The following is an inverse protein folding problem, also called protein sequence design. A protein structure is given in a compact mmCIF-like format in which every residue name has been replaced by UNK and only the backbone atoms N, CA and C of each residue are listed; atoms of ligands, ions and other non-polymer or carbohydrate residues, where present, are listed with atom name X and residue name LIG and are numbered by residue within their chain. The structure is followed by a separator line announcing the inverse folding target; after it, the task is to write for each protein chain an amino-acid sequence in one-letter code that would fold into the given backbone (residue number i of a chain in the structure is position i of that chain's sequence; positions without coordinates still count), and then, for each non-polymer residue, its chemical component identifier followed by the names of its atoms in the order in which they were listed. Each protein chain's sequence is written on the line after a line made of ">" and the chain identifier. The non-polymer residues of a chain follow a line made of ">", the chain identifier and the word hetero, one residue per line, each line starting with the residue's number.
data_IF_971383744506
#
_entry.id   IF_971383744506
#
_cell.length_a   1.000
_cell.length_b   1.000
_cell.length_c   1.000
_cell.angle_alpha   90.00
_cell.angle_beta   90.00
_cell.angle_gamma   90.00
#
_symmetry.space_group_name_H-M   'P 1'
#
loop_
_entity.id
_entity.type
_entity.pdbx_description
1 polymer ?
#
# COMPACT_ATOMS: atom_id res chain seq x y z
N UNK A 1 35.22 11.40 -36.16
CA UNK A 1 34.95 10.86 -35.13
C UNK A 1 34.00 10.38 -34.96
N UNK A 2 33.71 9.68 -34.03
CA UNK A 2 31.78 8.61 -34.25
C UNK A 2 30.68 9.76 -33.47
N UNK A 3 29.50 9.65 -33.53
CA UNK A 3 29.05 10.90 -33.28
C UNK A 3 28.94 10.34 -31.47
N UNK A 4 28.32 10.91 -30.42
CA UNK A 4 28.48 10.34 -28.82
C UNK A 4 26.97 9.73 -28.89
N UNK A 5 27.01 8.36 -28.25
CA UNK A 5 25.96 7.94 -27.73
C UNK A 5 24.86 8.55 -27.42
N UNK A 6 23.52 8.38 -28.35
CA UNK A 6 22.06 8.93 -27.96
C UNK A 6 21.64 9.13 -26.55
N UNK A 7 22.53 7.64 -26.10
CA UNK A 7 22.40 7.28 -24.22
C UNK A 7 23.25 7.86 -23.46
N UNK A 8 24.03 8.80 -23.65
CA UNK A 8 25.04 9.05 -22.93
C UNK A 8 24.37 10.16 -21.52
N UNK A 9 23.66 10.59 -21.65
CA UNK A 9 22.87 11.54 -20.94
C UNK A 9 21.57 11.31 -20.34
N UNK A 10 21.34 9.61 -20.56
CA UNK A 10 19.69 9.08 -19.78
C UNK A 10 20.24 8.73 -18.29
N UNK A 11 19.87 9.40 -17.41
CA UNK A 11 20.00 9.33 -16.01
C UNK A 11 19.36 7.91 -15.42
N UNK A 12 20.57 7.66 -14.30
CA UNK A 12 20.16 6.29 -13.87
C UNK A 12 18.88 6.61 -12.78
N UNK A 13 17.77 5.78 -12.84
CA UNK A 13 16.54 6.14 -11.82
C UNK A 13 16.46 5.77 -10.87
N UNK A 14 16.12 6.25 -9.44
CA UNK A 14 16.09 5.70 -8.20
C UNK A 14 15.64 3.90 -8.39
N UNK A 15 16.15 3.37 -7.27
CA UNK A 15 15.11 2.02 -7.45
C UNK A 15 13.81 2.20 -6.74
N UNK A 16 12.80 1.60 -6.67
CA UNK A 16 11.40 1.33 -6.07
C UNK A 16 11.87 1.23 -5.09
N UNK A 17 11.25 1.58 -3.69
CA UNK A 17 11.80 1.11 -2.44
C UNK A 17 11.64 -0.17 -1.99
N UNK A 18 9.68 -0.51 -2.36
CA UNK A 18 9.50 -1.46 -1.68
C UNK A 18 10.46 -3.14 -2.67
N UNK A 19 11.09 -2.48 -3.81
CA UNK A 19 11.65 -4.06 -4.79
C UNK A 19 12.78 -3.73 -4.02
N UNK A 20 13.65 -2.47 -4.01
CA UNK A 20 14.51 -2.58 -3.23
C UNK A 20 15.24 -3.35 -1.82
N UNK A 21 13.95 -3.29 -0.98
CA UNK A 21 13.73 -4.23 0.13
C UNK A 21 13.46 -5.46 -0.31
N UNK A 22 13.02 -5.50 -1.09
CA UNK A 22 12.97 -7.65 -1.41
C UNK A 22 14.32 -8.25 -1.76
N UNK A 23 14.96 -7.66 -2.83
CA UNK A 23 15.81 -7.55 -3.11
C UNK A 23 17.00 -7.85 -2.21
N UNK A 24 17.07 -6.42 -1.18
CA UNK A 24 18.34 -6.71 0.18
C UNK A 24 17.96 -7.91 1.28
N UNK A 25 16.47 -7.99 1.15
CA UNK A 25 16.10 -9.26 1.75
C UNK A 25 16.65 -10.72 1.48
N UNK A 26 16.57 -10.97 -0.01
CA UNK A 26 16.77 -12.22 -0.73
C UNK A 26 18.48 -12.25 -0.31
N UNK A 27 19.39 -11.22 -0.76
CA UNK A 27 21.03 -11.30 -0.33
C UNK A 27 21.02 -11.11 0.94
N UNK A 28 20.23 -10.47 2.08
CA UNK A 28 20.71 -10.99 3.28
C UNK A 28 20.68 -12.88 3.94
N UNK A 29 21.97 -13.24 4.26
CA UNK A 29 22.28 -14.44 4.68
C UNK A 29 21.70 -14.92 5.72
N UNK A 30 21.35 -14.04 6.68
CA UNK A 30 20.71 -14.76 8.19
C UNK A 30 19.70 -15.27 7.96
N UNK A 31 19.38 -16.51 8.61
CA UNK A 31 18.64 -17.81 8.21
C UNK A 31 16.85 -17.26 9.10
N UNK A 32 17.19 -16.17 9.81
CA UNK A 32 16.16 -15.47 10.80
C UNK A 32 15.31 -14.20 9.81
N UNK A 33 16.17 -13.78 8.67
CA UNK A 33 15.45 -12.60 8.12
C UNK A 33 13.99 -12.60 8.03
N UNK A 34 13.46 -11.49 8.00
CA UNK A 34 11.95 -12.11 8.12
C UNK A 34 11.94 -10.78 7.05
N UNK A 35 10.92 -10.81 6.00
CA UNK A 35 10.03 -9.75 4.78
C UNK A 35 9.02 -9.55 5.52
N UNK A 36 8.92 -8.02 5.61
CA UNK A 36 7.73 -7.29 6.31
C UNK A 36 7.37 -5.98 5.23
N UNK A 37 8.41 -6.01 4.23
CA UNK A 37 8.10 -4.90 3.17
C UNK A 37 7.04 -5.24 1.93
N UNK A 38 6.71 -6.33 1.04
CA UNK A 38 5.93 -6.63 0.16
C UNK A 38 4.73 -7.10 0.66
N UNK A 39 4.13 -6.40 0.23
CA UNK A 39 2.21 -6.40 0.49
C UNK A 39 1.62 -7.27 -0.21
N UNK A 40 2.65 -8.78 -0.19
CA UNK A 40 1.61 -10.14 -0.55
C UNK A 40 1.45 -11.09 0.44
N UNK A 41 0.31 -11.80 0.61
CA UNK A 41 -0.16 -13.43 1.14
C UNK A 41 1.08 -14.01 1.62
N UNK A 42 1.18 -14.66 2.77
CA UNK A 42 2.60 -15.62 3.10
C UNK A 42 1.64 -17.15 3.56
N UNK A 43 1.56 -18.18 3.57
CA UNK A 43 1.81 -19.00 4.32
C UNK A 43 2.70 -19.08 5.73
N UNK A 44 2.63 -20.13 6.42
CA UNK A 44 3.35 -20.15 7.74
C UNK A 44 4.71 -20.97 7.68
N UNK A 45 4.53 -20.90 6.50
CA UNK A 45 6.40 -21.45 6.06
C UNK A 45 7.06 -19.89 5.31
N UNK A 46 6.36 -18.95 5.28
CA UNK A 46 6.64 -17.84 4.01
C UNK A 46 6.21 -18.00 3.32
N UNK A 47 5.92 -19.25 2.21
CA UNK A 47 5.52 -19.15 1.22
C UNK A 47 4.76 -18.45 0.29
N UNK A 48 4.41 -18.04 -1.09
CA UNK A 48 3.35 -17.94 -1.32
C UNK A 48 2.16 -18.83 -1.64
N UNK A 49 1.23 -18.20 -1.07
CA UNK A 49 0.14 -18.88 -1.65
C UNK A 49 -0.70 -19.04 -2.46
N UNK A 50 -0.50 -20.24 -3.20
CA UNK A 50 -1.97 -20.33 -4.22
C UNK A 50 -3.21 -20.77 -3.75
N UNK A 51 -4.36 -20.16 -3.72
CA UNK A 51 -5.64 -19.91 -3.75
C UNK A 51 -5.79 -21.58 -4.47
N UNK A 52 -6.49 -22.69 -3.29
CA UNK A 52 -7.09 -23.70 -3.75
C UNK A 52 -7.68 -23.79 -4.90
N UNK A 53 -9.10 -22.63 -4.80
CA UNK A 53 -9.74 -22.58 -6.01
C UNK A 53 -9.11 -22.13 -7.45
N UNK A 54 -7.92 -21.21 -7.14
CA UNK A 54 -7.28 -20.86 -8.50
C UNK A 54 -6.51 -22.02 -9.07
N UNK A 55 -6.00 -22.88 -8.44
CA UNK A 55 -5.37 -24.35 -8.87
C UNK A 55 -6.39 -25.21 -9.62
N UNK A 56 -7.81 -25.20 -9.22
CA UNK A 56 -8.79 -25.73 -9.40
C UNK A 56 -9.23 -25.30 -10.79
N UNK A 57 -9.49 -23.92 -10.57
CA UNK A 57 -9.94 -23.40 -12.68
C UNK A 57 -8.50 -23.29 -13.28
N UNK A 58 -7.83 -23.12 -13.06
CA UNK A 58 -6.27 -23.52 -13.51
C UNK A 58 -6.53 -24.68 -14.47
N UNK A 59 -6.31 -25.53 -13.75
CA UNK A 59 -6.53 -27.11 -14.04
C UNK A 59 -7.44 -27.13 -15.29
N UNK A 60 -8.96 -26.49 -14.98
CA UNK A 60 -10.02 -26.46 -15.78
C UNK A 60 -9.80 -25.62 -16.94
N UNK A 61 -9.50 -24.83 -17.13
CA UNK A 61 -8.77 -24.24 -18.02
C UNK A 61 -8.18 -24.59 -19.40
N UNK A 62 -7.08 -25.23 -18.56
CA UNK A 62 -5.65 -26.09 -19.24
C UNK A 62 -6.27 -26.92 -19.66
N UNK A 63 -7.35 -27.61 -19.59
CA UNK A 63 -8.35 -29.11 -20.20
C UNK A 63 -9.52 -28.48 -21.01
N UNK A 64 -9.26 -27.66 -21.11
CA UNK A 64 -10.96 -26.92 -21.94
C UNK A 64 -10.38 -26.55 -23.28
N UNK A 65 -10.38 -27.47 -24.15
CA UNK A 65 -10.00 -27.60 -25.87
C UNK A 65 -10.58 -26.82 -26.51
N UNK A 66 -11.86 -26.00 -25.99
CA UNK A 66 -12.32 -24.66 -26.73
C UNK A 66 -11.64 -23.78 -26.77
N UNK A 67 -10.99 -23.42 -25.52
CA UNK A 67 -10.46 -22.04 -25.61
C UNK A 67 -9.12 -22.24 -26.59
N UNK A 68 -8.83 -20.96 -26.93
CA UNK A 68 -7.40 -20.44 -27.98
C UNK A 68 -6.53 -19.48 -27.14
N UNK A 69 -5.83 -19.35 -27.68
CA UNK A 69 -4.99 -17.99 -27.49
C UNK A 69 -5.21 -16.60 -28.83
N UNK A 70 -6.02 -16.77 -29.20
CA UNK A 70 -6.59 -15.27 -29.98
C UNK A 70 -6.55 -14.04 -28.95
N UNK A 71 -6.77 -13.02 -29.83
CA UNK A 71 -6.84 -11.76 -28.91
C UNK A 71 -8.32 -11.75 -28.51
N UNK A 72 -8.10 -10.65 -27.13
CA UNK A 72 -9.48 -10.53 -26.91
C UNK A 72 -10.15 -9.19 -27.23
N UNK A 73 -11.14 -8.86 -27.00
CA UNK A 73 -11.69 -7.61 -27.46
C UNK A 73 -11.31 -6.38 -26.56
N UNK A 74 -11.07 -5.44 -27.64
CA UNK A 74 -9.80 -4.22 -26.73
C UNK A 74 -10.36 -4.34 -25.56
N UNK A 75 -11.76 -4.27 -24.72
CA UNK A 75 -11.95 -3.64 -23.77
C UNK A 75 -11.81 -4.76 -22.75
N UNK A 76 -11.39 -5.79 -23.23
CA UNK A 76 -10.86 -7.08 -22.36
C UNK A 76 -12.32 -8.62 -22.49
N UNK A 77 -12.42 -9.61 -21.86
CA UNK A 77 -13.41 -10.61 -21.59
C UNK A 77 -14.51 -10.01 -21.33
N UNK A 78 -15.35 -10.21 -21.82
CA UNK A 78 -17.39 -9.76 -21.22
C UNK A 78 -17.52 -10.29 -19.61
N UNK A 79 -17.39 -11.55 -19.99
CA UNK A 79 -17.65 -12.15 -19.16
C UNK A 79 -16.90 -11.67 -17.46
N UNK A 80 -15.80 -11.90 -17.99
CA UNK A 80 -14.90 -11.17 -16.49
C UNK A 80 -15.02 -9.54 -16.03
N UNK A 81 -15.13 -8.60 -17.00
CA UNK A 81 -15.74 -7.86 -16.87
C UNK A 81 -16.81 -7.23 -16.12
N UNK A 82 -18.12 -8.10 -16.44
CA UNK A 82 -19.48 -8.13 -15.59
C UNK A 82 -19.24 -8.87 -14.39
N UNK A 83 -18.51 -9.68 -13.96
CA UNK A 83 -18.46 -10.26 -12.59
C UNK A 83 -17.61 -9.56 -11.87
N UNK A 84 -16.57 -9.01 -12.48
CA UNK A 84 -15.75 -7.83 -11.37
C UNK A 84 -16.54 -6.68 -11.15
N UNK A 85 -17.52 -6.00 -12.15
CA UNK A 85 -18.46 -4.82 -12.06
C UNK A 85 -19.58 -4.68 -10.93
N UNK A 86 -20.00 -6.51 -11.15
CA UNK A 86 -21.10 -7.42 -9.89
C UNK A 86 -20.80 -7.23 -8.67
N UNK A 87 -19.40 -7.93 -8.52
CA UNK A 87 -18.74 -8.24 -7.59
C UNK A 87 -18.19 -6.91 -6.51
N UNK A 88 -18.22 -5.35 -7.65
CA UNK A 88 -18.02 -3.82 -6.57
C UNK A 88 -19.28 -3.81 -6.25
N UNK A 89 -20.31 -3.81 -6.79
CA UNK A 89 -21.66 -2.93 -7.04
C UNK A 89 -22.13 -3.79 -5.93
N UNK A 90 -22.56 -4.56 -5.94
CA UNK A 90 -23.22 -5.56 -5.58
C UNK A 90 -24.79 -5.93 -6.72
N UNK A 91 -25.09 -7.00 -6.55
CA UNK A 91 -26.39 -7.29 -7.86
C UNK A 91 -27.72 -6.37 -7.77
N UNK A 92 -27.90 -5.78 -6.44
CA UNK A 92 -29.00 -4.89 -6.24
C UNK A 92 -28.44 -3.43 -6.80
N UNK A 93 -27.82 -3.60 -7.22
CA UNK A 93 -27.32 -2.23 -7.85
C UNK A 93 -27.89 -1.27 -8.51
N UNK A 94 -28.00 -0.46 -8.01
CA UNK A 94 -28.99 0.40 -9.13
C UNK A 94 -28.70 1.10 -10.45
N UNK A 95 -26.97 1.30 -10.69
CA UNK A 95 -26.76 1.79 -12.28
C UNK A 95 -26.25 0.44 -12.68
N UNK A 96 -26.17 -0.87 -11.96
CA UNK A 96 -26.31 -2.19 -12.83
C UNK A 96 -27.55 -2.43 -13.99
N UNK A 97 -28.60 -2.00 -12.43
CA UNK A 97 -30.33 -2.10 -13.07
C UNK A 97 -30.82 -1.46 -14.08
N UNK A 98 -29.80 0.27 -13.89
CA UNK A 98 -30.36 1.40 -15.20
C UNK A 98 -29.25 1.24 -16.27
N UNK A 99 -28.54 -0.17 -16.56
CA UNK A 99 -27.25 -0.22 -17.54
C UNK A 99 -26.33 1.40 -17.10
N UNK A 100 -26.15 2.06 -16.13
CA UNK A 100 -25.11 3.33 -16.25
C UNK A 100 -23.53 2.43 -15.94
N UNK A 101 -23.05 1.19 -15.93
CA UNK A 101 -22.07 1.12 -15.67
C UNK A 101 -21.10 -0.23 -16.89
N UNK A 102 -19.83 0.71 -17.27
CA UNK A 102 -19.11 -0.10 -18.07
C UNK A 102 -17.95 -0.71 -17.49
N UNK A 103 -17.48 -1.70 -17.92
CA UNK A 103 -16.48 -2.29 -17.65
C UNK A 103 -14.99 -2.40 -18.76
N UNK A 104 -13.85 -2.20 -17.84
CA UNK A 104 -12.78 -1.73 -18.58
C UNK A 104 -11.56 -2.85 -18.14
N UNK A 105 -11.57 -3.86 -18.70
CA UNK A 105 -10.25 -4.67 -17.79
C UNK A 105 -8.68 -4.44 -18.37
N UNK A 106 -8.28 -4.34 -17.75
CA UNK A 106 -7.24 -3.37 -17.01
C UNK A 106 -5.63 -4.35 -16.27
N UNK A 107 -4.61 -3.79 -15.98
CA UNK A 107 -3.18 -4.67 -15.92
C UNK A 107 -3.46 -4.14 -14.40
N UNK A 108 -3.85 -4.86 -14.09
CA UNK A 108 -4.00 -4.85 -12.28
C UNK A 108 -4.78 -3.85 -12.08
N UNK A 109 -5.04 -2.95 -10.94
CA UNK A 109 -5.43 -1.95 -10.16
C UNK A 109 -4.31 -0.78 -10.70
N UNK A 110 -2.83 -0.87 -10.68
CA UNK A 110 -2.60 0.18 -11.40
C UNK A 110 -2.69 0.70 -12.94
N UNK A 111 -2.82 -1.01 -13.49
CA UNK A 111 -3.68 -0.40 -14.90
C UNK A 111 -4.86 -0.03 -15.29
N UNK A 112 -5.49 -0.10 -14.65
CA UNK A 112 -7.06 0.55 -14.31
C UNK A 112 -7.29 1.82 -13.58
N UNK A 113 -6.19 2.44 -12.75
CA UNK A 113 -6.21 3.91 -12.46
C UNK A 113 -5.06 4.21 -13.88
N UNK A 114 -4.37 3.89 -14.40
CA UNK A 114 -3.66 4.35 -15.25
C UNK A 114 -4.68 4.79 -16.90
N UNK A 115 -5.53 3.79 -16.89
CA UNK A 115 -6.52 4.50 -18.20
C UNK A 115 -7.65 5.37 -17.49
N UNK A 116 -7.67 4.87 -16.60
CA UNK A 116 -8.94 6.05 -16.07
C UNK A 116 -8.21 7.57 -15.83
N UNK A 117 -7.34 7.49 -15.61
CA UNK A 117 -6.36 8.86 -15.53
C UNK A 117 -5.70 9.39 -16.75
N UNK A 118 -5.85 8.72 -17.56
CA UNK A 118 -5.79 9.12 -19.23
C UNK A 118 -6.84 9.19 -19.65
N UNK A 119 -8.20 8.85 -19.05
CA UNK A 119 -9.04 9.81 -19.88
C UNK A 119 -9.54 10.56 -19.19
N UNK A 120 -9.63 10.73 -18.28
CA UNK A 120 -9.62 12.19 -17.08
C UNK A 120 -8.90 13.27 -17.28
N UNK A 121 -7.90 12.92 -17.85
CA UNK A 121 -6.70 13.81 -18.13
C UNK A 121 -7.61 14.51 -19.49
N UNK A 122 -8.13 13.65 -20.89
CA UNK A 122 -8.54 14.04 -22.37
C UNK A 122 -9.82 14.82 -21.78
N UNK A 123 -10.96 14.48 -20.81
CA UNK A 123 -12.31 14.62 -21.46
C UNK A 123 -13.03 15.55 -19.99
N UNK A 124 -12.22 14.81 -18.64
CA UNK A 124 -12.95 15.24 -17.70
C UNK A 124 -12.01 17.16 -17.13
N UNK A 125 -10.97 17.07 -17.95
CA UNK A 125 -10.41 18.53 -17.64
C UNK A 125 -10.10 19.25 -18.97
N UNK A 126 -11.57 19.54 -19.50
CA UNK A 126 -12.19 20.30 -20.15
C UNK A 126 -13.62 20.70 -20.63
N UNK A 127 -14.78 20.28 -19.52
CA UNK A 127 -16.10 20.79 -19.40
C UNK A 127 -16.14 22.14 -18.75
N UNK A 128 -15.41 22.35 -17.53
CA UNK A 128 -15.33 23.19 -16.58
C UNK A 128 -14.20 24.21 -16.12
N UNK A 129 -12.79 23.27 -16.35
CA UNK A 129 -11.78 23.57 -15.67
C UNK A 129 -10.39 23.26 -16.21
N UNK A 130 -9.71 24.16 -16.78
CA UNK A 130 -8.65 23.71 -17.59
C UNK A 130 -7.19 23.54 -16.96
N UNK A 131 -7.14 23.20 -15.82
CA UNK A 131 -6.22 22.60 -14.73
C UNK A 131 -6.68 21.49 -13.88
N UNK A 132 -8.19 20.51 -14.12
CA UNK A 132 -8.56 20.14 -13.05
C UNK A 132 -7.20 19.06 -11.76
N UNK A 133 -7.54 19.59 -10.46
CA UNK A 133 -6.69 18.94 -9.89
C UNK A 133 -6.75 17.86 -9.54
N UNK A 134 -5.97 16.85 -9.19
CA UNK A 134 -5.92 15.32 -8.50
C UNK A 134 -5.80 15.54 -7.25
N UNK A 135 -6.58 14.87 -5.90
CA UNK A 135 -6.00 14.98 -4.69
C UNK A 135 -6.13 13.64 -4.62
N UNK A 136 -4.79 13.25 -3.38
CA UNK A 136 -4.09 12.16 -3.19
C UNK A 136 -4.10 12.07 -1.92
N UNK A 137 -4.37 11.29 -0.95
CA UNK A 137 -4.17 11.15 0.71
C UNK A 137 -3.10 11.62 0.80
N UNK A 138 -2.74 12.30 2.27
CA UNK A 138 -1.39 12.18 2.98
C UNK A 138 -1.58 11.02 4.15
N UNK A 139 -0.85 10.16 4.49
CA UNK A 139 0.23 9.44 3.16
C UNK A 139 -1.06 9.06 2.04
N UNK A 140 -0.33 8.42 1.17
CA UNK A 140 -1.01 7.07 -0.07
C UNK A 140 0.04 5.91 -0.51
N UNK A 141 -0.64 5.22 -1.23
CA UNK A 141 0.12 4.59 -2.40
C UNK A 141 1.46 5.03 -3.10
N UNK A 142 2.75 5.01 -2.41
CA UNK A 142 3.89 6.26 -3.24
C UNK A 142 3.55 6.05 -4.92
N UNK A 143 2.97 4.99 -5.96
CA UNK A 143 2.95 5.03 -6.96
C UNK A 143 1.23 5.82 -7.65
N UNK A 144 0.50 6.49 -6.75
CA UNK A 144 -0.28 7.18 -7.02
C UNK A 144 0.11 8.44 -7.72
N UNK A 145 1.15 9.31 -7.41
CA UNK A 145 1.83 10.28 -7.72
C UNK A 145 2.75 9.98 -9.11
N UNK A 146 3.00 9.08 -9.21
CA UNK A 146 3.63 8.24 -10.52
C UNK A 146 2.49 8.27 -12.14
N UNK A 147 1.28 7.50 -11.47
CA UNK A 147 0.39 7.32 -12.46
C UNK A 147 -0.40 8.40 -12.71
N UNK A 148 -0.58 9.23 -11.97
CA UNK A 148 -1.55 10.88 -12.39
C UNK A 148 -0.52 11.86 -12.83
N UNK A 149 0.75 11.96 -12.79
CA UNK A 149 2.03 12.61 -13.48
C UNK A 149 2.11 12.24 -15.19
N UNK A 150 2.37 10.70 -14.70
CA UNK A 150 2.45 9.93 -16.31
C UNK A 150 1.49 10.21 -17.19
N UNK A 151 -0.20 10.44 -16.45
CA UNK A 151 -1.16 10.52 -17.25
C UNK A 151 -1.57 11.82 -18.11
N UNK A 152 -0.38 12.94 -17.23
CA UNK A 152 -0.57 14.22 -18.05
C UNK A 152 -1.18 15.18 -17.15
N UNK A 153 -1.35 15.00 -15.50
CA UNK A 153 -1.59 15.72 -15.11
C UNK A 153 -0.99 16.74 -14.28
N UNK A 154 -1.15 18.02 -14.37
CA UNK A 154 -0.02 19.34 -13.61
C UNK A 154 -0.17 19.71 -11.92
N UNK A 155 -1.30 19.31 -11.58
CA UNK A 155 -1.30 19.65 -10.13
C UNK A 155 -2.10 18.55 -9.53
N UNK A 156 -1.09 17.87 -8.94
CA UNK A 156 -0.98 16.61 -7.85
C UNK A 156 -1.21 17.39 -6.44
N UNK A 157 -2.41 17.41 -5.56
CA UNK A 157 -1.98 17.91 -4.52
C UNK A 157 -2.74 16.57 -3.44
N UNK A 158 -2.48 16.90 -2.28
CA UNK A 158 -2.75 16.09 -0.92
C UNK A 158 -3.93 16.66 0.32
N UNK A 159 -4.32 15.73 0.62
CA UNK A 159 -5.73 15.50 1.23
C UNK A 159 -5.44 15.60 2.70
N UNK A 160 -5.49 15.58 4.13
CA UNK A 160 -4.86 15.39 5.68
C UNK A 160 -5.95 14.13 5.61
N UNK A 161 -5.32 12.72 6.06
CA UNK A 161 -6.09 11.59 6.13
C UNK A 161 -5.15 11.03 7.62
N UNK A 162 -4.36 10.85 7.80
CA UNK A 162 -3.45 10.42 9.00
C UNK A 162 -2.99 11.41 9.79
N UNK A 163 -3.55 10.97 10.99
CA UNK A 163 -3.32 12.04 12.16
C UNK A 163 -2.00 11.01 13.12
N UNK A 164 -0.96 11.64 13.02
CA UNK A 164 0.10 10.92 13.86
C UNK A 164 -0.15 10.93 15.06
N UNK A 165 -0.67 11.79 15.82
CA UNK A 165 -0.86 11.96 17.93
C UNK A 165 -2.01 10.59 17.85
N UNK A 166 -2.43 10.69 17.26
CA UNK A 166 -3.97 9.94 16.98
C UNK A 166 -3.61 8.43 16.49
N UNK A 167 -2.89 7.99 15.93
CA UNK A 167 -2.14 7.33 15.10
C UNK A 167 -3.68 6.24 14.51
N UNK A 168 -4.47 7.30 13.65
CA UNK A 168 -5.89 7.28 12.93
C UNK A 168 -5.91 8.55 12.10
N UNK A 169 -7.75 8.15 11.61
CA UNK A 169 -8.03 8.73 10.75
C UNK A 169 -8.14 10.62 10.80
N UNK A 170 -7.61 11.56 10.53
CA UNK A 170 -8.16 12.53 10.63
C UNK A 170 -9.03 13.46 9.94
N UNK A 171 -10.44 13.01 10.31
CA UNK A 171 -11.75 13.43 9.57
C UNK A 171 -11.53 14.72 9.52
N UNK A 172 -11.25 15.69 10.39
CA UNK A 172 -11.94 17.24 10.38
C UNK A 172 -11.14 17.65 9.14
N UNK A 173 -9.50 17.34 9.36
CA UNK A 173 -8.51 17.99 8.09
C UNK A 173 -8.97 17.21 7.18
N UNK A 174 -9.45 15.95 6.70
CA UNK A 174 -10.07 15.71 5.32
C UNK A 174 -10.94 16.56 4.82
N UNK A 175 -12.22 16.63 5.36
CA UNK A 175 -12.89 17.64 5.46
C UNK A 175 -12.84 19.03 4.96
N UNK A 176 -12.11 19.01 5.80
CA UNK A 176 -11.83 20.66 5.64
C UNK A 176 -10.70 20.88 4.14
N UNK A 177 -10.23 19.94 3.46
CA UNK A 177 -9.52 19.94 2.48
C UNK A 177 -10.86 19.47 1.30
N UNK A 178 -11.60 19.03 1.40
CA UNK A 178 -12.46 18.70 0.55
C UNK A 178 -13.26 20.26 0.43
N UNK A 179 -12.95 20.59 1.32
CA UNK A 179 -14.45 22.33 1.26
C UNK A 179 -13.02 23.45 0.73
N UNK A 180 -12.24 22.86 0.41
CA UNK A 180 -11.01 23.77 0.40
C UNK A 180 -10.73 23.91 -1.33
N UNK A 181 -10.92 21.68 -1.95
CA UNK A 181 -10.71 21.68 -3.07
C UNK A 181 -11.71 22.43 -4.15
N UNK A 182 -11.52 23.05 -4.99
CA UNK A 182 -11.45 23.79 -6.47
C UNK A 182 -12.67 22.78 -6.68
N UNK A 183 -13.72 23.19 -6.75
CA UNK A 183 -15.12 22.59 -7.71
C UNK A 183 -14.64 21.38 -8.98
N UNK A 184 -14.97 20.24 -9.36
CA UNK A 184 -14.90 19.51 -10.13
C UNK A 184 -13.28 18.74 -9.78
N UNK A 185 -12.55 18.92 -8.52
CA UNK A 185 -11.40 18.09 -8.86
C UNK A 185 -11.51 16.47 -8.43
N UNK A 186 -10.78 15.94 -9.24
CA UNK A 186 -10.62 14.62 -8.91
C UNK A 186 -9.83 14.56 -7.40
N UNK A 187 -10.82 13.05 -7.06
CA UNK A 187 -10.36 12.76 -5.46
C UNK A 187 -9.97 11.40 -5.55
N UNK A 188 -8.65 11.08 -5.13
CA UNK A 188 -8.50 9.32 -5.22
C UNK A 188 -8.69 8.91 -3.56
N UNK A 189 -9.77 7.82 -3.25
CA UNK A 189 -10.33 6.91 -2.47
C UNK A 189 -9.37 5.97 -2.83
N UNK A 190 -9.41 5.52 -1.00
CA UNK A 190 -8.88 3.82 -0.97
C UNK A 190 -10.46 3.41 -0.79
N UNK A 191 -11.05 2.57 -1.21
CA UNK A 191 -12.36 1.66 -1.04
C UNK A 191 -11.95 1.09 0.38
N UNK A 192 -11.07 0.36 1.11
CA UNK A 192 -11.02 0.27 2.30
C UNK A 192 -9.56 -0.59 2.41
N UNK A 193 -8.84 -1.04 3.18
CA UNK A 193 -7.47 -1.34 3.79
C UNK A 193 -6.39 0.43 3.26
N UNK A 194 -6.75 1.29 3.61
CA UNK A 194 -5.99 2.32 3.03
C UNK A 194 -4.70 2.19 3.25
N UNK A 195 -3.91 1.97 2.10
CA UNK A 195 -1.89 1.81 1.89
C UNK A 195 -1.68 2.97 1.94
N UNK A 196 -0.47 3.18 2.98
CA UNK A 196 0.01 2.37 3.74
C UNK A 196 -0.36 1.94 5.19
N UNK A 197 -1.68 3.40 5.69
CA UNK A 197 -1.85 3.24 7.08
C UNK A 197 -2.67 2.18 7.71
N UNK A 198 -3.65 1.46 6.80
CA UNK A 198 -4.24 0.80 7.26
C UNK A 198 -5.89 0.82 7.90
N UNK A 199 -6.19 2.44 7.88
CA UNK A 199 -7.09 3.44 8.50
C UNK A 199 -8.11 2.99 7.42
N UNK A 200 -9.36 3.12 8.12
CA UNK A 200 -10.27 3.58 6.61
C UNK A 200 -11.70 4.18 7.31
N UNK A 201 -12.25 5.31 7.03
CA UNK A 201 -13.51 5.92 7.47
C UNK A 201 -14.71 4.75 8.15
N UNK A 202 -15.35 4.70 8.67
CA UNK A 202 -16.46 4.91 9.14
C UNK A 202 -17.65 4.69 8.29
N UNK A 203 -18.53 3.95 8.39
CA UNK A 203 -19.83 4.25 7.55
C UNK A 203 -20.33 5.44 7.56
N UNK A 204 -20.59 6.18 8.79
CA UNK A 204 -20.58 7.60 9.58
C UNK A 204 -20.01 8.68 8.35
N UNK A 205 -18.61 8.26 8.77
CA UNK A 205 -17.33 9.44 7.78
C UNK A 205 -17.55 9.37 6.68
N UNK A 206 -17.07 8.27 5.98
CA UNK A 206 -17.74 8.39 4.98
C UNK A 206 -19.32 9.02 4.38
N UNK A 207 -20.18 8.85 5.16
CA UNK A 207 -21.42 9.74 4.79
C UNK A 207 -21.02 11.48 4.67
N UNK A 208 -20.06 11.69 6.08
CA UNK A 208 -19.64 13.09 5.69
C UNK A 208 -19.13 13.44 4.61
N UNK A 209 -17.99 12.73 3.87
CA UNK A 209 -17.04 12.89 3.15
C UNK A 209 -18.12 12.90 1.99
N UNK A 210 -19.05 11.48 1.68
CA UNK A 210 -19.27 11.81 0.09
C UNK A 210 -20.56 13.22 0.66
N UNK A 211 -20.77 13.65 1.42
CA UNK A 211 -21.50 15.20 1.35
C UNK A 211 -20.91 16.09 0.77
N UNK A 212 -19.67 16.13 1.39
CA UNK A 212 -19.00 17.00 0.80
C UNK A 212 -18.49 16.90 -0.36
N UNK A 213 -18.28 15.92 -1.02
CA UNK A 213 -17.87 15.55 -2.30
C UNK A 213 -18.85 15.86 -3.50
N UNK A 214 -20.16 16.01 -3.01
CA UNK A 214 -21.65 15.92 -3.53
C UNK A 214 -21.85 17.66 -3.73
N UNK A 215 -21.58 18.25 -2.62
CA UNK A 215 -22.03 19.77 -2.30
C UNK A 215 -21.05 20.35 -3.45
N UNK A 216 -19.67 19.89 -3.76
CA UNK A 216 -18.59 20.64 -3.87
C UNK A 216 -18.39 19.76 -5.68
N UNK A 217 -19.19 18.86 -6.09
CA UNK A 217 -19.01 18.55 -7.53
C UNK A 217 -18.14 17.88 -7.39
N UNK A 218 -17.52 17.34 -6.88
CA UNK A 218 -16.00 16.99 -6.56
C UNK A 218 -15.89 15.27 -7.32
N UNK A 219 -14.72 14.91 -8.22
CA UNK A 219 -15.17 13.43 -8.77
C UNK A 219 -14.28 11.94 -8.11
N UNK A 220 -15.35 11.12 -7.58
CA UNK A 220 -14.51 10.43 -6.90
C UNK A 220 -13.62 9.43 -7.85
N UNK A 221 -12.78 9.25 -7.81
CA UNK A 221 -12.29 8.07 -8.45
C UNK A 221 -11.50 6.96 -7.18
N UNK A 222 -12.12 5.91 -6.91
CA UNK A 222 -11.78 5.00 -6.01
C UNK A 222 -10.50 3.64 -6.85
N UNK A 223 -9.89 3.32 -5.43
CA UNK A 223 -8.77 2.38 -5.96
C UNK A 223 -8.99 1.14 -4.89
N UNK A 224 -9.85 0.12 -5.46
CA UNK A 224 -9.93 -0.67 -4.51
C UNK A 224 -9.18 -2.12 -4.89
N UNK A 225 -8.48 -2.62 -4.24
CA UNK A 225 -7.06 -2.88 -4.56
C UNK A 225 -7.47 -4.52 -3.35
N UNK A 226 -8.30 -4.11 -2.14
CA UNK A 226 -8.70 -5.51 -0.80
C UNK A 226 -9.88 -5.82 -0.56
N UNK A 227 -10.63 -5.83 -1.56
CA UNK A 227 -12.35 -6.17 -1.22
C UNK A 227 -12.35 -7.49 -0.48
N UNK A 228 -12.48 -8.11 0.42
CA UNK A 228 -12.97 -9.25 1.18
C UNK A 228 -11.26 -9.61 2.04
N UNK A 229 -10.49 -8.76 0.99
CA UNK A 229 -9.14 -9.00 1.99
C UNK A 229 -9.20 -8.00 3.16
N UNK A 230 -9.46 -7.20 3.29
CA UNK A 230 -9.20 -6.19 4.23
C UNK A 230 -10.36 -7.44 5.38
N UNK A 231 -11.31 -7.28 5.51
CA UNK A 231 -12.22 -7.45 6.51
C UNK A 231 -12.65 -8.96 6.79
N UNK A 232 -12.40 -9.47 5.41
CA UNK A 232 -13.07 -11.04 5.58
C UNK A 232 -14.56 -11.02 4.83
N UNK A 233 -15.23 -9.71 4.25
CA UNK A 233 -16.43 -9.76 4.25
C UNK A 233 -16.19 -8.69 2.65
N UNK A 234 -16.82 -9.43 1.47
CA UNK A 234 -16.94 -8.45 0.56
C UNK A 234 -18.09 -7.37 0.36
N UNK A 235 -19.05 -7.21 1.53
CA UNK A 235 -19.86 -5.99 0.92
C UNK A 235 -19.85 -5.04 2.08
N UNK A 236 -18.67 -4.88 3.01
CA UNK A 236 -18.25 -4.87 4.21
C UNK A 236 -16.88 -3.15 3.31
N UNK A 237 -16.71 -4.11 2.90
CA UNK A 237 -15.37 -3.81 1.93
C UNK A 237 -15.30 -2.89 0.93
N UNK A 238 -16.76 -3.24 0.33
CA UNK A 238 -16.76 -2.24 -1.13
C UNK A 238 -18.31 -1.23 -0.97
N UNK A 239 -18.49 -1.11 0.88
CA UNK A 239 -19.50 -0.32 1.36
C UNK A 239 -19.39 0.87 0.43
N UNK A 240 -18.34 1.76 0.74
CA UNK A 240 -17.72 3.46 0.47
C UNK A 240 -18.29 3.15 -1.06
N UNK A 241 -17.95 2.40 -2.03
CA UNK A 241 -17.67 2.67 -3.63
C UNK A 241 -19.79 2.58 -3.65
N UNK A 242 -20.29 1.36 -3.26
CA UNK A 242 -21.72 1.11 -2.87
C UNK A 242 -22.66 2.30 -2.65
N UNK A 243 -22.34 2.90 -1.36
CA UNK A 243 -22.64 4.17 -0.81
C UNK A 243 -22.66 5.43 -1.67
N UNK A 244 -21.11 5.27 -2.53
CA UNK A 244 -21.79 6.61 -3.24
C UNK A 244 -21.98 6.91 -4.77
N UNK A 245 -22.42 5.22 -4.84
CA UNK A 245 -22.93 5.00 -5.97
C UNK A 245 -24.85 4.97 -5.89
N UNK A 246 -25.49 4.64 -4.96
CA UNK A 246 -26.65 4.98 -4.17
C UNK A 246 -26.83 6.70 -4.09
N UNK A 247 -26.15 7.36 -3.89
CA UNK A 247 -26.22 8.92 -3.51
C UNK A 247 -25.96 9.62 -5.22
N UNK A 248 -25.78 8.67 -5.98
CA UNK A 248 -26.10 9.21 -7.47
C UNK A 248 -24.93 10.16 -7.97
N UNK A 249 -23.65 9.20 -7.19
CA UNK A 249 -22.21 10.00 -8.13
C UNK A 249 -21.67 9.43 -9.47
N UNK A 250 -21.51 10.11 -10.30
CA UNK A 250 -20.53 9.07 -11.44
C UNK A 250 -19.20 8.86 -10.62
N UNK A 251 -18.63 7.84 -10.72
CA UNK A 251 -17.38 7.35 -11.10
C UNK A 251 -16.45 6.96 -11.47
N UNK A 252 -15.25 6.58 -11.02
CA UNK A 252 -14.34 5.32 -11.36
C UNK A 252 -14.01 4.67 -10.11
N UNK A 253 -13.65 3.59 -10.36
CA UNK A 253 -13.38 2.51 -9.08
C UNK A 253 -11.81 1.53 -10.47
N UNK A 254 -10.95 1.75 -9.52
CA UNK A 254 -9.76 0.68 -9.79
C UNK A 254 -9.83 -0.55 -9.23
N UNK A 255 -9.73 -1.65 -10.02
CA UNK A 255 -10.14 -2.68 -8.96
C UNK A 255 -8.61 -3.42 -9.26
N UNK A 256 -8.31 -4.33 -8.47
CA UNK A 256 -6.96 -5.46 -8.39
C UNK A 256 -7.44 -6.68 -7.79
N UNK A 257 -7.16 -7.64 -9.11
CA UNK A 257 -7.73 -8.92 -8.31
C UNK A 257 -6.07 -9.63 -7.87
N UNK A 258 -4.87 -8.36 -7.76
CA UNK A 258 -3.59 -9.53 -7.29
C UNK A 258 -3.94 -9.55 -5.43
N UNK A 259 -4.50 -9.49 -4.74
CA UNK A 259 -4.51 -9.89 -3.40
C UNK A 259 -5.69 -10.77 -2.91
N UNK A 260 -7.16 -10.38 -3.34
CA UNK A 260 -7.99 -11.60 -3.11
C UNK A 260 -7.72 -12.75 -4.07
N UNK A 261 -7.59 -12.66 -4.79
CA UNK A 261 -7.53 -13.96 -5.57
C UNK A 261 -6.32 -14.13 -5.34
N UNK A 262 -4.65 -13.69 -4.77
CA UNK A 262 -3.53 -14.37 -5.11
C UNK A 262 -2.71 -13.68 -6.38
N UNK A 263 -3.42 -13.46 -7.55
CA UNK A 263 -3.21 -13.43 -9.24
C UNK A 263 -1.91 -11.84 -8.97
N UNK A 264 -1.34 -11.72 -8.26
CA UNK A 264 0.13 -10.97 -7.88
C UNK A 264 0.59 -10.59 -9.54
N UNK A 265 0.93 -11.54 -10.36
CA UNK A 265 1.79 -11.65 -11.59
C UNK A 265 1.03 -11.42 -12.58
N UNK A 266 0.09 -12.04 -12.51
CA UNK A 266 -0.85 -12.32 -13.87
C UNK A 266 -1.85 -11.26 -14.59
N UNK A 267 -1.57 -9.43 -13.59
CA UNK A 267 -1.74 -8.67 -13.64
C UNK A 267 -3.45 -8.41 -14.09
N UNK A 268 -4.34 -8.86 -13.52
CA UNK A 268 -5.84 -8.90 -13.60
C UNK A 268 -6.47 -7.38 -12.76
N UNK A 269 -7.12 -7.24 -13.46
CA UNK A 269 -7.99 -5.71 -13.32
C UNK A 269 -8.57 -5.26 -13.71
N UNK A 270 -9.58 -4.71 -13.05
CA UNK A 270 -10.92 -3.75 -13.83
C UNK A 270 -11.07 -2.45 -13.77
N UNK A 271 -11.55 -1.36 -14.62
CA UNK A 271 -11.58 -0.12 -14.40
C UNK A 271 -13.54 -0.11 -14.68
N UNK A 272 -14.00 -0.06 -13.33
CA UNK A 272 -15.44 -0.07 -13.43
C UNK A 272 -15.94 1.33 -12.90
N UNK A 273 -16.45 1.75 -14.67
CA UNK A 273 -17.25 3.53 -14.55
C UNK A 273 -18.67 3.51 -14.71
N UNK A 274 -19.14 4.50 -13.64
CA UNK A 274 -20.56 4.38 -13.26
C UNK A 274 -20.46 5.99 -13.51
N UNK A 275 -22.24 5.77 -14.65
CA UNK A 275 -22.24 7.35 -15.25
C UNK A 275 -23.36 7.89 -14.70
N UNK A 276 -24.34 8.57 -15.22
CA UNK A 276 -25.42 9.55 -14.93
C UNK A 276 -26.37 8.88 -16.02
N UNK A 277 -25.86 8.47 -16.88
CA UNK A 277 -27.03 7.70 -18.03
C UNK A 277 -26.07 6.75 -18.59
N UNK A 278 -27.34 5.55 -19.81
CA UNK A 278 -26.74 4.36 -20.13
C UNK A 278 -25.99 4.90 -21.56
N UNK A 279 -26.52 6.41 -22.36
CA UNK A 279 -26.04 6.50 -23.26
C UNK A 279 -24.90 6.78 -23.12
N UNK A 280 -24.53 7.73 -22.33
CA UNK A 280 -23.10 7.89 -21.77
C UNK A 280 -22.18 7.12 -21.65
N UNK A 281 -22.15 5.88 -20.97
CA UNK A 281 -21.36 5.07 -20.70
C UNK A 281 -20.77 4.17 -22.18
N UNK A 282 -21.89 4.34 -23.17
CA UNK A 282 -21.06 3.49 -24.43
C UNK A 282 -20.31 4.66 -24.76
N UNK A 283 -20.52 6.04 -25.02
CA UNK A 283 -19.29 7.04 -24.92
C UNK A 283 -18.16 6.67 -24.45
N UNK A 284 -18.21 6.53 -23.15
CA UNK A 284 -16.99 6.26 -22.49
C UNK A 284 -16.44 5.31 -22.58
N UNK A 285 -16.70 4.00 -22.96
CA UNK A 285 -16.38 3.01 -23.69
C UNK A 285 -15.75 2.83 -24.98
N UNK A 286 -16.43 3.83 -25.80
CA UNK A 286 -15.57 3.78 -26.80
C UNK A 286 -14.57 4.59 -26.98
N UNK A 287 -14.05 5.36 -26.42
CA UNK A 287 -13.48 6.25 -25.72
C UNK A 287 -11.37 5.47 -25.22
N UNK A 288 -12.30 4.82 -23.90
CA UNK A 288 -11.39 3.57 -23.61
C UNK A 288 -11.00 2.47 -24.45
N UNK A 289 -11.46 2.09 -25.58
CA UNK A 289 -11.09 1.43 -26.58
C UNK A 289 -10.03 1.83 -26.98
N UNK A 290 -9.95 3.40 -27.44
CA UNK A 290 -9.01 4.15 -28.32
C UNK A 290 -7.67 4.24 -27.49
N UNK A 291 -7.87 4.42 -25.97
CA UNK A 291 -6.57 4.66 -25.39
C UNK A 291 -6.10 3.32 -24.92
N UNK A 292 -6.90 2.18 -24.75
CA UNK A 292 -6.37 0.75 -24.73
C UNK A 292 -5.56 0.46 -25.61
N UNK A 293 -6.54 0.45 -26.87
CA UNK A 293 -5.37 0.38 -27.81
C UNK A 293 -3.88 0.20 -29.03
N UNK A 294 -3.86 1.53 -27.55
CA UNK A 294 -2.54 2.55 -27.90
C UNK A 294 -1.65 2.08 -26.71
N UNK A 295 -2.01 2.08 -25.76
CA UNK A 295 -1.72 1.81 -24.57
C UNK A 295 -0.72 0.08 -24.44
N UNK A 296 -1.59 -1.02 -25.12
CA UNK A 296 -1.38 -2.48 -24.67
C UNK A 296 -2.08 -3.43 -25.65
N UNK A 297 -2.59 -2.77 -26.70
CA UNK A 297 -3.73 -3.28 -27.85
C UNK A 297 -5.27 -3.86 -27.39
N UNK A 298 -4.83 -5.08 -26.53
CA UNK A 298 -6.17 -5.86 -25.92
C UNK A 298 -5.64 -6.34 -24.84
N UNK A 299 -6.42 -7.13 -23.60
CA UNK A 299 -5.51 -7.44 -22.20
C UNK A 299 -5.20 -8.86 -22.05
N UNK A 300 -4.24 -9.26 -21.27
CA UNK A 300 -3.97 -10.64 -21.71
C UNK A 300 -5.67 -11.77 -20.92
N UNK A 301 -5.69 -12.93 -21.24
CA UNK A 301 -6.38 -13.55 -21.03
C UNK A 301 -6.68 -14.51 -19.75
N UNK A 302 -5.91 -15.18 -19.58
CA UNK A 302 -5.70 -16.48 -18.27
C UNK A 302 -6.26 -15.88 -17.30
N UNK A 303 -5.65 -14.91 -16.57
CA UNK A 303 -6.32 -14.36 -14.92
C UNK A 303 -7.57 -13.77 -15.44
N UNK A 304 -8.16 -13.09 -16.36
CA UNK A 304 -9.47 -12.85 -16.44
C UNK A 304 -10.32 -14.21 -16.51
N UNK A 305 -9.93 -15.13 -17.11
CA UNK A 305 -10.42 -16.58 -17.21
C UNK A 305 -10.74 -16.83 -15.53
N UNK A 306 -9.29 -17.04 -15.14
CA UNK A 306 -9.51 -17.75 -13.85
C UNK A 306 -10.58 -16.60 -13.01
N UNK A 307 -10.67 -15.45 -13.08
CA UNK A 307 -11.49 -14.88 -11.98
C UNK A 307 -13.14 -14.61 -12.46
N UNK A 308 -13.42 -14.60 -13.58
CA UNK A 308 -14.61 -14.98 -14.55
C UNK A 308 -15.56 -16.53 -14.20
N UNK A 309 -14.55 -17.55 -14.31
CA UNK A 309 -15.02 -19.15 -13.97
C UNK A 309 -15.35 -19.31 -12.65
N UNK A 310 -14.44 -18.64 -11.67
CA UNK A 310 -14.46 -18.15 -10.50
C UNK A 310 -15.50 -17.91 -9.86
N UNK A 311 -16.10 -16.53 -10.13
CA UNK A 311 -17.43 -15.58 -10.33
C UNK A 311 -18.46 -15.56 -10.58
N UNK A 312 -18.57 -16.41 -11.71
CA UNK A 312 -19.44 -17.09 -12.55
C UNK A 312 -20.22 -18.50 -12.42
N UNK A 313 -19.64 -19.28 -11.21
CA UNK A 313 -19.83 -19.98 -10.64
C UNK A 313 -20.39 -20.29 -9.05
N UNK A 314 -21.61 -20.77 -9.13
CA UNK A 314 -21.86 -20.64 -7.69
C UNK A 314 -21.03 -21.39 -6.86
N UNK A 315 -20.12 -22.90 -7.01
CA UNK A 315 -19.42 -23.62 -6.44
C UNK A 315 -18.43 -22.75 -5.87
N UNK A 316 -17.37 -22.68 -6.81
CA UNK A 316 -16.16 -22.01 -7.09
C UNK A 316 -16.19 -20.45 -6.53
N UNK A 317 -17.41 -19.71 -6.31
CA UNK A 317 -17.46 -18.35 -5.96
C UNK A 317 -17.42 -18.75 -4.19
N UNK A 318 -18.17 -19.75 -3.59
CA UNK A 318 -18.29 -19.89 -2.54
C UNK A 318 -17.04 -20.61 -1.82
N UNK A 319 -16.07 -21.45 -2.89
CA UNK A 319 -14.73 -21.88 -2.17
C UNK A 319 -13.88 -20.78 -2.07
N UNK A 320 -13.73 -19.55 -3.13
CA UNK A 320 -13.43 -18.55 -3.24
C UNK A 320 -13.38 -17.68 -1.95
N UNK A 321 -14.97 -17.30 -1.72
CA UNK A 321 -15.16 -16.43 -0.30
C UNK A 321 -14.30 -17.38 0.55
N UNK A 322 -14.76 -18.35 1.19
CA UNK A 322 -14.00 -19.39 1.94
C UNK A 322 -12.15 -19.10 2.15
N UNK A 323 -12.33 -19.19 0.49
CA UNK A 323 -10.23 -18.72 1.02
C UNK A 323 -9.95 -17.18 1.26
N UNK A 324 -10.16 -16.16 0.57
CA UNK A 324 -10.69 -15.13 0.72
C UNK A 324 -10.81 -14.61 2.61
N UNK A 325 -11.83 -15.29 3.02
CA UNK A 325 -12.04 -15.22 4.65
C UNK A 325 -10.87 -15.81 5.15
N UNK A 326 -9.92 -16.75 4.87
CA UNK A 326 -8.64 -17.67 5.62
C UNK A 326 -8.04 -16.71 5.56
N UNK A 327 -7.34 -15.98 4.26
CA UNK A 327 -6.52 -14.87 4.67
C UNK A 327 -6.57 -13.68 5.60
N UNK A 328 -8.12 -13.33 5.32
CA UNK A 328 -8.39 -12.10 6.22
C UNK A 328 -8.35 -12.52 7.80
N UNK A 329 -9.07 -13.78 8.04
CA UNK A 329 -8.73 -14.04 9.53
C UNK A 329 -7.40 -14.76 10.03
N UNK A 330 -6.54 -14.74 9.26
CA UNK A 330 -5.14 -15.26 9.60
C UNK A 330 -4.34 -13.74 9.74
N UNK A 331 -4.57 -12.71 9.17
CA UNK A 331 -4.17 -11.33 9.08
C UNK A 331 -4.67 -10.95 10.41
N UNK A 332 -5.65 -10.92 10.75
CA UNK A 332 -6.37 -10.39 12.14
C UNK A 332 -5.69 -11.30 13.04
N UNK A 333 -5.38 -12.60 13.21
CA UNK A 333 -4.73 -13.04 14.15
C UNK A 333 -3.51 -12.78 14.30
N UNK A 334 -2.83 -12.43 13.16
CA UNK A 334 -1.38 -12.02 13.48
C UNK A 334 -1.33 -10.39 13.83
N UNK A 335 -2.12 -10.15 13.47
CA UNK A 335 -2.52 -8.36 14.57
C UNK A 335 -2.57 -8.34 15.99
N UNK A 336 -3.47 -9.23 16.31
CA UNK A 336 -3.59 -9.25 17.64
C UNK A 336 -2.59 -9.78 18.44
N UNK A 337 -1.98 -11.32 17.96
CA UNK A 337 -0.63 -11.62 18.20
C UNK A 337 0.43 -10.76 18.95
N UNK A 338 0.65 -10.08 17.79
CA UNK A 338 1.56 -8.65 17.83
C UNK A 338 1.14 -8.12 18.58
N UNK A 339 -0.03 -7.74 18.82
CA UNK A 339 -0.17 -6.29 19.82
C UNK A 339 0.09 -7.22 21.31
N UNK A 340 -0.43 -8.61 21.68
CA UNK A 340 -0.77 -9.19 22.55
C UNK A 340 0.82 -9.31 23.25
N UNK A 341 1.78 -10.15 22.47
CA UNK A 341 3.12 -10.09 22.83
C UNK A 341 3.74 -8.43 22.89
N UNK A 342 3.81 -7.53 22.63
CA UNK A 342 4.29 -6.64 22.92
C UNK A 342 3.59 -5.69 24.14
N UNK A 343 2.49 -5.86 24.62
CA UNK A 343 1.80 -5.59 25.80
C UNK A 343 2.45 -6.28 26.79
N UNK A 344 2.72 -8.03 26.71
CA UNK A 344 3.01 -8.85 27.76
C UNK A 344 4.36 -8.53 27.72
N UNK A 345 5.43 -7.90 27.15
CA UNK A 345 6.82 -7.45 26.80
C UNK A 345 6.93 -6.05 27.61
N UNK A 346 6.22 -5.40 28.04
CA UNK A 346 5.67 -4.28 28.06
C UNK A 346 6.48 -2.85 27.40
N UNK A 347 6.53 -3.19 26.47
CA UNK A 347 7.12 -2.76 24.97
C UNK A 347 6.34 -1.08 25.14
N UNK A 348 7.62 -0.04 25.18
CA UNK A 348 6.89 1.09 25.54
C UNK A 348 5.77 1.70 24.56
N UNK A 349 5.22 2.82 24.74
CA UNK A 349 3.93 3.35 23.94
C UNK A 349 2.72 2.41 24.27
N UNK A 350 1.38 2.91 23.34
CA UNK A 350 0.12 2.12 23.34
C UNK A 350 0.15 0.86 21.86
N UNK A 351 -0.43 0.03 21.84
CA UNK A 351 -0.16 -0.68 20.50
C UNK A 351 -2.23 -1.38 20.35
N UNK A 352 -2.77 -0.47 20.46
CA UNK A 352 -4.39 -0.49 20.19
C UNK A 352 -4.16 -0.33 18.72
N UNK A 353 -3.65 0.37 17.92
CA UNK A 353 -3.61 0.54 16.37
C UNK A 353 -3.48 -0.32 15.85
N UNK A 354 -2.25 -1.32 15.88
CA UNK A 354 -2.41 -2.94 15.27
C UNK A 354 -3.39 -3.70 15.00
N UNK A 355 -4.41 -3.59 15.78
CA UNK A 355 -5.59 -4.06 15.92
C UNK A 355 -6.52 -3.30 15.25
N UNK A 356 -6.89 -2.15 15.51
CA UNK A 356 -7.77 -1.25 15.02
C UNK A 356 -7.77 -1.37 13.59
N UNK A 357 -6.34 -0.81 12.99
CA UNK A 357 -5.41 -0.92 11.87
C UNK A 357 -6.45 -2.24 10.91
N UNK A 358 -6.92 -2.18 9.62
CA UNK A 358 -7.31 -3.16 8.88
C UNK A 358 -6.42 -3.02 7.94
N UNK A 359 -7.07 -4.61 7.25
CA UNK A 359 -5.66 -4.92 5.64
C UNK A 359 -4.58 -5.30 6.28
N UNK A 360 -3.21 -5.58 5.08
CA UNK A 360 -1.74 -5.65 4.75
C UNK A 360 -1.43 -5.18 5.77
N UNK A 361 -1.57 -4.05 6.06
CA UNK A 361 -0.43 -2.80 6.49
C UNK A 361 -0.87 -2.20 8.27
N UNK A 362 -0.19 -2.08 8.49
CA UNK A 362 0.33 -1.43 10.37
C UNK A 362 0.94 -0.15 10.02
N UNK A 363 0.40 0.59 10.21
CA UNK A 363 1.59 1.77 10.47
C UNK A 363 2.06 1.91 11.62
N UNK A 364 3.15 1.19 12.01
CA UNK A 364 3.84 0.97 13.37
C UNK A 364 3.72 2.40 14.09
N UNK A 365 4.62 3.43 13.82
CA UNK A 365 4.74 4.94 14.19
C UNK A 365 6.22 4.49 14.90
N UNK A 366 7.07 3.78 14.53
CA UNK A 366 8.30 3.57 14.66
C UNK A 366 8.91 4.63 13.92
N UNK A 367 10.45 5.25 14.38
CA UNK A 367 10.62 6.64 13.80
C UNK A 367 12.29 5.78 13.15
N UNK A 368 12.96 6.70 12.52
CA UNK A 368 14.46 6.45 12.04
C UNK A 368 15.53 6.34 12.64
N UNK A 369 15.18 7.33 14.24
CA UNK A 369 16.09 7.01 15.08
C UNK A 369 16.31 5.83 15.45
N UNK A 370 15.30 4.94 15.92
CA UNK A 370 15.47 3.41 16.14
C UNK A 370 16.57 2.90 15.95
N UNK A 371 17.79 2.89 16.13
CA UNK A 371 18.83 2.42 16.03
C UNK A 371 18.80 1.06 15.39
N UNK A 372 19.78 0.77 14.15
CA UNK A 372 19.81 -0.52 13.66
C UNK A 372 20.46 -1.16 14.74
N UNK A 373 20.03 -1.84 15.06
CA UNK A 373 20.81 -3.03 15.93
C UNK A 373 22.57 -2.82 15.82
N UNK A 374 23.22 -3.18 16.45
CA UNK A 374 24.57 -3.57 15.65
C UNK A 374 24.64 -4.94 14.82
N UNK A 375 25.18 -4.80 13.98
CA UNK A 375 25.08 -6.15 12.65
C UNK A 375 24.70 -7.59 13.21
N UNK A 376 24.87 -8.18 14.38
CA UNK A 376 24.09 -9.36 15.08
C UNK A 376 23.01 -9.02 15.77
N UNK A 377 22.07 -8.16 15.78
CA UNK A 377 20.88 -7.60 16.51
C UNK A 377 19.49 -7.89 16.64
N UNK A 378 19.36 -7.45 15.11
CA UNK A 378 17.68 -7.87 14.19
C UNK A 378 18.14 -8.26 12.95
N UNK A 379 17.01 -8.83 12.31
CA UNK A 379 17.32 -9.30 11.05
C UNK A 379 15.90 -8.39 10.45
N UNK A 380 14.97 -7.64 10.98
CA UNK A 380 13.77 -7.60 10.25
C UNK A 380 14.18 -6.36 9.21
N UNK A 381 13.61 -6.40 7.78
CA UNK A 381 13.53 -4.97 7.56
C UNK A 381 11.88 -4.90 6.78
N UNK A 382 11.96 -3.44 7.35
CA UNK A 382 10.66 -2.56 7.05
C UNK A 382 10.60 -1.37 5.76
N UNK A 383 9.35 -1.03 5.51
CA UNK A 383 9.54 -0.44 4.39
C UNK A 383 9.77 1.16 5.42
N UNK A 384 10.36 2.27 4.29
CA UNK A 384 10.57 4.15 4.68
C UNK A 384 9.73 4.47 5.50
N UNK A 385 8.45 4.00 5.38
CA UNK A 385 7.30 4.83 5.50
C UNK A 385 6.67 3.44 7.21
N UNK A 386 7.58 3.14 7.76
CA UNK A 386 6.99 1.85 9.10
C UNK A 386 6.07 1.62 8.80
N UNK A 387 5.79 1.30 8.16
CA UNK A 387 4.40 0.29 7.83
C UNK A 387 5.06 -1.40 7.67
N UNK A 388 4.15 -2.09 8.52
CA UNK A 388 4.51 -3.64 8.34
C UNK A 388 3.74 -4.47 7.74
N UNK A 389 3.91 -4.81 7.01
CA UNK A 389 3.30 -6.32 6.31
C UNK A 389 2.72 -7.42 7.35
N UNK A 390 1.34 -7.17 7.83
CA UNK A 390 0.83 -8.47 8.89
C UNK A 390 1.52 -9.68 8.14
N UNK A 391 0.76 -10.14 6.78
CA UNK A 391 0.85 -11.51 6.62
C UNK A 391 2.09 -12.33 6.47
N UNK A 392 3.45 -11.24 6.84
CA UNK A 392 4.97 -11.72 6.63
C UNK A 392 5.45 -12.20 7.95
N UNK A 393 4.34 -12.13 9.05
CA UNK A 393 4.48 -12.20 10.43
C UNK A 393 4.09 -14.05 10.78
N UNK A 394 4.90 -14.78 11.70
CA UNK A 394 5.16 -15.92 11.91
C UNK A 394 4.52 -15.81 13.83
N UNK A 395 3.89 -16.66 14.50
CA UNK A 395 4.60 -16.55 15.87
C UNK A 395 6.29 -16.73 16.46
N UNK A 396 6.58 -17.52 15.65
CA UNK A 396 8.41 -17.87 15.73
C UNK A 396 8.54 -16.47 15.31
N UNK A 397 8.77 -15.91 14.36
CA UNK A 397 8.94 -14.55 13.89
C UNK A 397 8.98 -13.38 14.76
N UNK A 398 7.37 -13.30 15.49
CA UNK A 398 7.11 -12.00 15.94
C UNK A 398 8.38 -12.49 17.65
N UNK A 399 8.06 -13.44 18.40
CA UNK A 399 9.26 -13.78 19.17
C UNK A 399 11.12 -12.81 18.49
N UNK A 400 11.04 -13.23 17.57
CA UNK A 400 12.47 -13.19 17.19
C UNK A 400 12.11 -11.37 16.97
N UNK A 401 11.32 -11.09 15.98
CA UNK A 401 11.86 -9.02 16.20
C UNK A 401 11.23 -8.51 17.02
N UNK A 402 11.20 -9.30 17.89
CA UNK A 402 10.44 -8.61 19.82
C UNK A 402 11.66 -8.76 20.90
N UNK A 403 12.51 -10.05 20.94
CA UNK A 403 12.80 -10.81 21.81
C UNK A 403 14.91 -10.74 20.80
N UNK A 404 15.60 -9.45 21.27
CA UNK A 404 16.97 -9.66 21.30
C UNK A 404 16.71 -9.79 22.60
N UNK A 405 17.33 -10.98 23.25
CA UNK A 405 17.09 -11.86 24.65
C UNK A 405 17.50 -11.01 25.98
N UNK A 406 16.88 -11.34 26.81
CA UNK A 406 17.07 -10.12 28.14
C UNK A 406 18.32 -10.60 28.76
N UNK A 407 19.37 -9.33 29.40
CA UNK A 407 20.18 -9.19 30.37
C UNK A 407 19.77 -8.67 31.80
N UNK A 408 20.21 -9.42 33.03
CA UNK A 408 20.29 -8.88 34.33
C UNK A 408 20.78 -7.48 34.29
N UNK A 409 20.32 -6.28 35.16
CA UNK A 409 21.24 -5.19 34.66
C UNK A 409 21.51 -4.81 37.07
N UNK A 410 22.62 -4.85 37.05
CA UNK A 410 22.89 -4.83 38.46
C UNK A 410 23.77 -3.44 38.41
N UNK A 411 23.33 -2.29 39.10
CA UNK A 411 24.08 -1.22 39.51
C UNK A 411 24.42 -0.46 38.90
N UNK A 412 24.55 0.79 38.54
CA UNK A 412 25.69 1.97 37.83
C UNK A 412 25.97 3.05 39.18
N UNK A 413 26.84 3.10 39.17
CA UNK A 413 28.08 4.16 40.01
C UNK A 413 28.63 5.43 39.64
N UNK A 414 28.15 6.57 39.46
CA UNK A 414 28.94 7.78 38.45
C UNK A 414 30.07 8.47 39.79
N UNK A 415 31.50 8.47 39.16
CA UNK A 415 32.56 9.06 39.40
C UNK A 415 32.50 10.75 38.64
N UNK A 416 32.60 11.87 39.09
CA UNK A 416 32.81 12.86 38.44
C UNK A 416 33.79 13.41 38.52
N UNK A 417 34.69 14.02 37.88
CA UNK A 417 36.19 14.30 37.97
C UNK A 417 36.14 15.58 36.76
N UNK A 418 36.66 16.79 37.29
CA UNK A 418 36.75 18.30 36.50
C UNK A 418 37.95 18.60 36.14
N UNK A 419 38.39 18.75 35.33
CA UNK A 419 40.23 19.41 34.89
C UNK A 419 39.72 20.53 33.95
N UNK A 420 40.23 21.26 33.62
CA UNK A 420 40.47 22.48 33.02
C UNK A 420 42.27 22.50 32.25
N UNK A 421 42.04 22.16 30.68
CA UNK A 421 43.35 22.46 29.88
C UNK A 421 43.37 23.26 29.20
N UNK A 422 44.33 24.55 29.38
CA UNK A 422 44.77 25.63 28.57
C UNK A 422 45.20 25.50 27.21
N UNK A 423 45.01 26.30 26.71
CA UNK A 423 45.82 26.39 25.72
C UNK A 423 45.51 27.88 24.68
N UNK A 424 46.65 28.76 23.96
CA UNK A 424 46.92 29.95 23.97
C UNK A 424 45.60 30.61 22.67
N UNK A 425 44.45 29.82 22.82
CA UNK A 425 43.26 30.57 21.54
C UNK A 425 41.97 30.43 22.03
N UNK A 426 41.76 30.40 23.75
CA UNK A 426 40.67 30.92 24.51
C UNK A 426 39.98 29.50 24.87
N UNK A 427 39.37 29.70 26.14
CA UNK A 427 38.03 28.93 26.96
C UNK A 427 37.23 27.89 26.26
N UNK A 428 37.42 26.32 26.42
CA UNK A 428 36.29 25.73 25.93
C UNK A 428 36.45 24.82 27.17
N UNK A 429 35.45 24.91 27.85
CA UNK A 429 34.89 23.81 28.64
C UNK A 429 34.70 22.18 28.19
N UNK A 430 35.19 21.58 27.73
CA UNK A 430 35.32 19.97 27.72
C UNK A 430 34.77 19.37 29.18
N UNK A 431 33.69 18.44 28.87
CA UNK A 431 32.96 17.52 30.17
C UNK A 431 33.84 16.07 29.56
N UNK A 432 34.32 15.80 30.31
CA UNK A 432 34.91 13.95 30.32
C UNK A 432 33.83 13.48 31.67
N UNK A 433 33.44 12.06 31.06
CA UNK A 433 32.36 11.08 31.89
C UNK A 433 32.91 9.99 31.57
N UNK A 434 33.62 9.16 32.95
CA UNK A 434 33.56 7.75 32.79
C UNK A 434 33.35 6.82 32.80
N UNK A 435 32.38 6.19 32.12
CA UNK A 435 31.31 5.09 32.75
C UNK A 435 32.30 3.39 32.51
N UNK A 436 32.19 3.14 33.77
CA UNK A 436 32.68 1.96 33.98
C UNK A 436 31.90 0.98 33.54
N UNK A 437 31.52 -0.46 32.75
CA UNK A 437 30.59 -1.27 32.95
C UNK A 437 32.19 -2.59 33.06
N UNK A 438 31.39 -3.51 33.87
CA UNK A 438 32.09 -5.02 34.11
C UNK A 438 31.25 -6.03 33.67
N UNK A 439 31.77 -6.94 32.56
CA UNK A 439 31.04 -8.04 32.05
C UNK A 439 32.33 -8.92 32.56
N UNK A 440 32.17 -10.04 33.28
CA UNK A 440 32.95 -11.47 33.02
C UNK A 440 34.55 -11.40 32.40
N UNK A 441 35.06 -10.53 33.83
CA UNK A 441 36.69 -10.10 34.32
C UNK A 441 37.24 -9.30 32.65
N UNK A 442 36.40 -8.78 32.09
CA UNK A 442 36.70 -7.29 31.27
C UNK A 442 36.17 -5.90 31.97
N UNK A 443 37.27 -4.51 31.78
CA UNK A 443 37.00 -3.41 32.52
C UNK A 443 36.65 -3.14 30.99
N UNK A 444 35.83 -2.30 30.34
CA UNK A 444 35.58 -1.36 29.90
C UNK A 444 35.63 0.01 30.20
N UNK A 445 36.60 0.87 29.80
CA UNK A 445 36.28 2.16 29.96
C UNK A 445 36.21 2.94 28.70
N UNK A 446 34.63 3.58 28.89
CA UNK A 446 34.43 4.43 27.77
C UNK A 446 34.84 6.05 27.93
N UNK A 447 35.78 6.68 27.47
CA UNK A 447 36.12 8.40 27.20
C UNK A 447 35.35 8.65 26.17
N UNK A 448 34.27 9.87 26.05
CA UNK A 448 33.68 10.29 25.20
C UNK A 448 34.08 12.15 25.59
N UNK A 449 34.46 12.87 24.42
CA UNK A 449 34.12 14.17 23.96
C UNK A 449 32.91 14.72 23.07
N UNK A 450 32.84 15.60 23.58
CA UNK A 450 31.33 16.74 22.86
C UNK A 450 31.82 18.07 21.91
N UNK A 451 31.96 18.05 20.76
CA UNK A 451 32.02 18.86 20.07
C UNK A 451 30.96 19.53 18.93
N UNK A 452 31.05 20.77 18.93
CA UNK A 452 29.87 21.25 18.32
C UNK A 452 30.12 21.41 16.88
N UNK A 453 29.46 20.99 15.65
CA UNK A 453 29.52 21.04 14.72
C UNK A 453 30.53 22.25 13.16
N UNK A 454 30.04 21.07 12.29
CA UNK A 454 29.88 21.78 10.81
C UNK A 454 29.81 21.39 9.83
N UNK A 455 28.96 21.16 8.82
CA UNK A 455 29.22 20.61 7.32
C UNK A 455 29.87 19.78 6.61
N UNK A 456 28.86 19.26 5.79
CA UNK A 456 29.49 18.50 4.31
C UNK A 456 30.12 17.38 4.13
N UNK A 457 30.01 16.26 3.79
CA UNK A 457 31.33 15.70 2.81
C UNK A 457 30.83 13.83 3.22
N UNK A 458 30.64 13.41 2.09
CA UNK A 458 31.10 12.11 1.90
C UNK A 458 31.93 11.31 2.57
N UNK A 459 31.51 9.87 3.72
CA UNK A 459 32.73 9.24 4.49
C UNK A 459 32.22 8.26 4.40
N UNK A 460 33.01 6.80 3.86
CA UNK A 460 32.95 5.61 3.82
C UNK A 460 33.57 5.19 5.58
N UNK A 461 33.40 4.24 6.17
CA UNK A 461 34.18 3.87 6.94
C UNK A 461 34.44 2.67 7.18
N UNK A 462 35.87 2.29 6.92
CA UNK A 462 36.41 0.81 7.22
C UNK A 462 36.51 0.79 8.70
N UNK A 463 36.52 -0.77 9.00
CA UNK A 463 36.46 -1.33 9.73
C UNK A 463 38.01 -1.40 10.80
N UNK A 464 38.05 -1.44 11.88
CA UNK A 464 39.32 -1.83 12.20
C UNK A 464 38.95 -2.74 14.18
N UNK A 465 39.03 -3.55 14.46
CA UNK A 465 39.40 -4.76 14.98
C UNK A 465 40.83 -4.54 15.65
N UNK A 466 40.45 -4.69 16.74
CA UNK A 466 39.83 -5.56 17.94
C UNK A 466 39.17 -4.58 18.86
#
# INVERSE_FOLDING_TARGET
>A
MAPPSVFAEVPQAQPVLVFKLTADFREDPDPRKVNLGVGAYRTDDCQPWVLPVVRKVEQKIANDHSLNHEYLPILGLAEFRTCASRLLLGDDSPALKEKRVGGVQSLGGTGALRIGADFLARWYNGTNNTNTPVYISSPTWENHNGVFSNAGFKDIRTYHYWDAEKRGLDLQGFLNDLENAPEFSVIVLHACAHNPTGTDPTPEQWKQIASVMKRRFLFPFFDSAYQGFASGDLEKDAWAVRYFVSEGFELFCAQSFSKNFGLYNERVGNLTVVGKEADGILRVLSQMEKIVRVTWSNPPAQGARIVSHTLSNPELFKEWTGNVKTMADRILSMRSELRARLEALKTPGTWNHITEQIGMFSFTGLNRKWPPPPPARSCCRHTSLLSVVVPGLELTSISHCLLGQPLRWTKLGFLRVSHYLLNPLGLRKALLWFALLTHSQDIFIFVGWEVAQSQVGNSRICILEP
#
